data_IF_476375742762
#
_entry.id   IF_476375742762
#
_cell.length_a   1.000
_cell.length_b   1.000
_cell.length_c   1.000
_cell.angle_alpha   90.00
_cell.angle_beta   90.00
_cell.angle_gamma   90.00
#
_symmetry.space_group_name_H-M   'P 1'
#
loop_
_entity.id
_entity.type
_entity.pdbx_description
1 polymer ?
#
# COMPACT_ATOMS: atom_id res chain seq x y z
N UNK A 1 19.20 -3.53 -13.21
CA UNK A 1 17.41 -3.05 -13.28
C UNK A 1 16.54 -4.01 -12.90
N UNK A 2 16.15 -4.32 -11.74
CA UNK A 2 14.73 -5.05 -10.68
C UNK A 2 13.78 -4.65 -11.86
N UNK A 3 13.16 -5.44 -12.35
CA UNK A 3 11.61 -4.56 -12.73
C UNK A 3 10.80 -5.11 -11.41
N UNK A 4 9.94 -4.22 -11.45
CA UNK A 4 8.90 -4.31 -9.98
C UNK A 4 7.88 -5.42 -10.59
N UNK A 5 7.95 -6.79 -9.08
CA UNK A 5 6.87 -7.48 -10.23
C UNK A 5 5.47 -6.93 -9.73
N UNK A 6 4.79 -7.66 -10.92
CA UNK A 6 3.64 -7.67 -11.21
C UNK A 6 2.78 -7.59 -10.29
N UNK A 7 2.77 -9.05 -8.95
CA UNK A 7 2.03 -9.95 -7.85
C UNK A 7 2.24 -8.18 -7.01
N UNK A 8 3.54 -7.79 -6.92
CA UNK A 8 3.13 -6.55 -6.02
C UNK A 8 2.44 -5.41 -6.14
N UNK A 9 1.72 -5.09 -7.70
CA UNK A 9 1.10 -3.69 -8.25
C UNK A 9 -0.42 -4.97 -7.42
N UNK A 10 -0.63 -5.77 -7.37
CA UNK A 10 -1.87 -6.51 -7.24
C UNK A 10 -2.11 -6.33 -5.73
N UNK A 11 -1.11 -6.39 -5.12
CA UNK A 11 -1.25 -6.70 -3.18
C UNK A 11 -1.20 -5.18 -2.93
N UNK A 12 -0.63 -3.87 -3.47
CA UNK A 12 -0.70 -2.72 -3.05
C UNK A 12 -2.40 -2.18 -3.46
N UNK A 13 -3.16 -2.37 -4.95
CA UNK A 13 -4.18 -2.15 -5.20
C UNK A 13 -5.09 -2.77 -4.43
N UNK A 14 -5.02 -4.39 -3.63
CA UNK A 14 -5.93 -4.86 -3.15
C UNK A 14 -5.91 -4.26 -1.58
N UNK A 15 -4.85 -4.14 -1.02
CA UNK A 15 -4.39 -3.36 0.12
C UNK A 15 -5.22 -1.77 0.45
N UNK A 16 -4.91 -1.24 -1.13
CA UNK A 16 -5.60 0.36 -1.26
C UNK A 16 -7.18 0.43 -1.03
N UNK A 17 -7.83 -0.67 -2.04
CA UNK A 17 -8.64 -1.06 -2.43
C UNK A 17 -9.60 -1.63 -1.30
N UNK A 18 -9.18 -2.10 -0.07
CA UNK A 18 -9.46 -2.77 1.06
C UNK A 18 -9.95 -1.75 2.43
N UNK A 19 -8.83 -0.79 2.27
CA UNK A 19 -8.78 0.58 3.51
C UNK A 19 -9.47 1.96 3.13
N UNK A 20 -8.97 1.74 1.80
CA UNK A 20 -9.85 3.11 1.02
C UNK A 20 -10.83 3.40 0.22
N UNK A 21 -11.18 1.91 -0.25
CA UNK A 21 -12.70 1.54 -0.39
C UNK A 21 -12.44 2.23 -2.07
N UNK A 22 -11.33 2.56 -2.39
CA UNK A 22 -10.95 3.19 -4.06
C UNK A 22 -11.25 1.65 -5.19
N UNK A 23 -11.67 2.56 -6.42
CA UNK A 23 -11.87 1.75 -7.50
C UNK A 23 -10.24 0.72 -7.95
N UNK A 24 -10.58 0.00 -8.36
CA UNK A 24 -8.59 -0.83 -8.91
C UNK A 24 -8.93 0.57 -10.14
N UNK A 25 -9.52 0.78 -10.94
CA UNK A 25 -9.60 1.66 -11.75
C UNK A 25 -8.12 3.20 -11.57
N UNK A 26 -9.35 3.53 -10.31
CA UNK A 26 -8.65 5.00 -9.69
C UNK A 26 -7.37 4.03 -9.00
N UNK A 27 -6.93 3.52 -8.22
CA UNK A 27 -5.96 2.90 -7.81
C UNK A 27 -4.44 2.68 -9.06
N UNK A 28 -4.38 1.78 -10.13
CA UNK A 28 -3.99 1.66 -11.28
C UNK A 28 -3.80 3.05 -12.00
N UNK A 29 -4.73 4.06 -11.46
CA UNK A 29 -4.29 5.16 -12.65
C UNK A 29 -2.98 6.04 -11.49
N UNK A 30 -2.91 5.72 -10.40
CA UNK A 30 -1.54 5.73 -9.80
C UNK A 30 -0.36 5.80 -10.40
N UNK A 31 0.79 6.31 -10.28
CA UNK A 31 2.09 5.66 -10.72
C UNK A 31 2.77 5.29 -9.59
N UNK A 32 3.54 4.46 -9.70
CA UNK A 32 4.60 3.16 -9.02
C UNK A 32 4.32 4.21 -7.15
N UNK A 33 5.21 5.46 -7.30
CA UNK A 33 5.44 5.90 -6.34
C UNK A 33 4.36 6.77 -5.19
N UNK A 34 3.27 6.99 -6.27
CA UNK A 34 2.30 7.40 -5.59
C UNK A 34 1.59 6.47 -4.64
N UNK A 35 1.14 5.70 -5.29
CA UNK A 35 0.50 3.91 -5.04
C UNK A 35 1.55 3.49 -3.59
N UNK A 36 3.04 3.41 -3.76
CA UNK A 36 3.07 3.46 -2.42
C UNK A 36 3.38 4.43 -0.92
N UNK A 37 3.23 5.70 -1.22
CA UNK A 37 2.99 6.52 -0.80
C UNK A 37 2.04 6.26 -0.15
N UNK A 38 0.53 5.93 -0.43
CA UNK A 38 0.07 5.88 -0.26
C UNK A 38 -0.55 4.52 1.01
N UNK A 39 0.38 3.34 0.00
CA UNK A 39 0.61 2.11 1.20
C UNK A 39 1.15 2.43 2.53
N UNK A 40 2.20 3.43 2.46
CA UNK A 40 2.71 3.56 3.80
C UNK A 40 1.81 4.61 4.80
N UNK A 41 1.31 5.55 3.97
CA UNK A 41 0.08 6.10 5.46
C UNK A 41 -0.94 5.58 5.74
N UNK A 42 -1.59 4.50 4.94
CA UNK A 42 -2.74 3.56 5.68
C UNK A 42 -2.29 2.54 6.51
N UNK A 43 -0.77 2.20 6.52
CA UNK A 43 -0.25 1.04 7.11
C UNK A 43 0.32 2.35 8.34
N UNK A 44 0.22 3.07 8.40
CA UNK A 44 1.06 4.22 9.49
C UNK A 44 -0.40 4.82 10.66
N UNK A 45 -1.07 4.80 9.75
CA UNK A 45 -2.43 5.23 10.52
C UNK A 45 -3.39 4.23 10.89
N UNK A 46 -3.03 2.73 10.94
CA UNK A 46 -3.33 1.87 10.90
C UNK A 46 -2.80 1.09 12.51
N UNK A 47 -1.78 1.24 12.12
CA UNK A 47 -0.39 1.02 13.18
C UNK A 47 -0.64 1.92 14.60
N UNK A 48 -1.02 3.31 14.21
CA UNK A 48 -1.46 4.16 15.57
C UNK A 48 -2.78 3.96 16.04
N UNK A 49 -3.38 3.38 15.34
CA UNK A 49 -5.02 3.27 16.31
C UNK A 49 -4.88 1.94 16.82
N UNK A 50 -4.29 1.46 16.23
CA UNK A 50 -4.34 -0.08 16.93
C UNK A 50 -3.31 -0.70 18.07
N UNK A 51 -2.60 0.54 18.82
CA UNK A 51 -1.80 0.14 19.51
C UNK A 51 -0.87 -1.38 19.59
N UNK A 52 -0.37 -1.51 18.45
CA UNK A 52 0.11 -3.04 18.54
C UNK A 52 1.35 -1.84 18.00
N UNK A 53 2.29 -2.94 19.40
CA UNK A 53 3.68 -2.51 19.03
C UNK A 53 4.11 -3.10 17.56
N UNK A 54 4.72 -2.70 16.70
CA UNK A 54 5.27 -1.87 15.56
C UNK A 54 4.72 -3.24 14.55
N UNK A 55 3.81 -3.26 14.53
CA UNK A 55 3.38 -4.65 12.87
C UNK A 55 4.40 -4.45 11.93
N UNK A 56 5.39 -5.09 11.31
CA UNK A 56 6.24 -5.20 10.63
C UNK A 56 5.47 -4.30 9.06
N UNK A 57 5.50 -3.16 8.98
CA UNK A 57 4.96 -2.33 7.69
C UNK A 57 5.83 -3.03 6.19
N UNK A 58 4.76 -4.19 5.69
CA UNK A 58 5.58 -4.99 4.32
C UNK A 58 5.87 -3.88 3.68
N UNK A 59 5.41 -2.45 3.36
CA UNK A 59 5.53 -1.22 2.62
C UNK A 59 6.87 -0.37 2.60
N UNK A 60 7.39 -1.12 3.55
CA UNK A 60 8.85 0.14 4.62
C UNK A 60 9.72 -0.52 3.42
N UNK A 61 9.86 -1.73 2.88
CA UNK A 61 11.13 -2.28 2.40
C UNK A 61 11.17 -2.07 0.46
N UNK A 62 10.72 -0.78 0.25
CA UNK A 62 10.82 -0.61 -1.27
C UNK A 62 11.36 0.54 -0.91
#
# INVERSE_FOLDING_TARGET
MAVYPAEKIYEEAAFLGYYLHWSREEVLSMNHLERLRWCREVSRINSQLNNEEKRENIFEQI
#
